data_IF_101788024815
#
_entry.id   IF_101788024815
#
_cell.length_a   1.000
_cell.length_b   1.000
_cell.length_c   1.000
_cell.angle_alpha   90.00
_cell.angle_beta   90.00
_cell.angle_gamma   90.00
#
_symmetry.space_group_name_H-M   'P 1'
#
loop_
_entity.id
_entity.type
_entity.pdbx_description
1 polymer ?
#
# COMPACT_ATOMS: atom_id res chain seq x y z
N UNK A 1 -7.25 15.81 -10.96
CA UNK A 1 -7.87 15.17 -9.88
C UNK A 1 -7.78 13.74 -10.32
N UNK A 2 -7.35 12.54 -9.67
CA UNK A 2 -7.56 11.12 -10.53
C UNK A 2 -5.98 10.27 -11.05
N UNK A 3 -5.02 11.12 -10.55
CA UNK A 3 -3.92 10.71 -10.67
C UNK A 3 -3.27 9.30 -9.40
N UNK A 4 -2.94 8.47 -9.89
CA UNK A 4 -2.51 6.88 -8.86
C UNK A 4 -1.27 8.12 -7.56
N UNK A 5 -1.79 8.28 -6.91
CA UNK A 5 -0.65 9.10 -5.32
C UNK A 5 0.67 7.95 -5.26
N UNK A 6 0.34 6.43 -5.48
CA UNK A 6 1.42 6.08 -5.30
C UNK A 6 2.19 5.79 -6.18
N UNK A 7 2.22 6.21 -7.67
CA UNK A 7 3.45 6.76 -8.48
C UNK A 7 3.97 8.07 -8.08
N UNK A 8 3.70 9.19 -7.06
CA UNK A 8 4.08 10.26 -7.84
C UNK A 8 5.85 10.19 -7.34
N UNK A 9 5.99 10.90 -7.74
CA UNK A 9 7.99 11.25 -7.41
C UNK A 9 8.41 11.91 -6.41
N UNK A 10 9.44 11.76 -5.26
CA UNK A 10 10.10 12.25 -4.27
C UNK A 10 11.06 11.83 -4.04
N UNK A 11 12.32 12.77 -4.59
CA UNK A 11 13.55 12.61 -4.21
C UNK A 11 14.34 11.20 -5.22
N UNK A 12 13.67 11.44 -6.69
CA UNK A 12 14.14 10.35 -7.64
C UNK A 12 13.14 9.05 -7.33
N UNK A 13 12.49 9.06 -6.40
CA UNK A 13 11.44 7.43 -6.23
C UNK A 13 10.27 7.97 -5.80
N UNK A 14 9.72 6.81 -6.11
CA UNK A 14 7.36 6.95 -6.34
C UNK A 14 7.67 6.66 -4.48
N UNK A 15 6.18 7.77 -4.12
CA UNK A 15 6.15 7.63 -2.75
C UNK A 15 5.76 6.01 -2.39
N UNK A 16 5.35 5.22 -3.30
CA UNK A 16 5.01 3.26 -2.74
C UNK A 16 6.55 2.85 -2.60
N UNK A 17 7.27 3.45 -3.39
CA UNK A 17 8.73 2.23 -3.16
C UNK A 17 9.44 3.04 -2.01
N UNK A 18 9.17 4.48 -1.46
CA UNK A 18 9.61 5.15 -0.43
C UNK A 18 9.36 4.40 0.94
N UNK A 19 7.66 4.21 0.57
CA UNK A 19 7.08 3.90 1.68
C UNK A 19 7.24 2.35 2.03
N UNK A 20 7.38 1.23 1.16
CA UNK A 20 7.43 -0.24 0.78
C UNK A 20 9.05 -0.42 1.70
N UNK A 21 9.88 0.77 1.32
CA UNK A 21 11.01 0.35 1.70
C UNK A 21 11.63 0.69 3.12
N UNK A 22 10.64 1.75 3.36
CA UNK A 22 11.28 2.18 5.11
C UNK A 22 10.00 1.14 6.17
N UNK A 23 9.58 0.21 5.72
CA UNK A 23 9.08 -0.86 6.71
C UNK A 23 9.22 -2.14 6.37
N UNK A 24 10.37 -2.66 5.39
CA UNK A 24 11.33 -3.99 4.70
C UNK A 24 11.84 -4.41 5.93
N UNK A 25 12.03 -3.42 6.86
CA UNK A 25 12.45 -3.76 8.17
C UNK A 25 12.16 -4.89 9.15
N UNK A 26 10.22 -4.31 9.11
CA UNK A 26 9.18 -4.49 9.75
C UNK A 26 8.83 -6.04 9.81
N UNK A 27 9.12 -6.41 8.87
CA UNK A 27 8.68 -7.82 8.30
C UNK A 27 8.00 -8.14 6.99
N UNK A 28 6.88 -9.03 6.63
CA UNK A 28 6.13 -9.36 5.76
C UNK A 28 5.51 -8.02 5.53
N UNK A 29 5.79 -7.52 4.27
CA UNK A 29 4.78 -6.45 3.72
C UNK A 29 3.54 -6.94 3.06
N UNK A 30 2.42 -6.28 3.09
CA UNK A 30 1.54 -6.52 2.13
C UNK A 30 1.01 -5.20 1.45
N UNK A 31 0.61 -5.29 0.21
CA UNK A 31 -0.10 -3.89 -0.42
C UNK A 31 -1.37 -3.68 -0.23
N UNK A 32 -1.99 -3.49 0.23
CA UNK A 32 -3.44 -3.01 0.01
C UNK A 32 -4.36 -2.81 -1.14
N UNK A 33 -4.93 -3.35 -1.88
CA UNK A 33 -5.02 -2.56 -3.58
C UNK A 33 -6.25 -1.63 -3.49
N UNK A 34 -5.31 -0.67 -3.19
CA UNK A 34 -6.45 0.32 -3.75
C UNK A 34 -6.58 0.67 -5.22
N UNK A 35 -8.00 0.68 -5.73
CA UNK A 35 -8.38 0.63 -6.74
C UNK A 35 -7.83 2.03 -7.27
N UNK A 36 -6.68 2.00 -8.24
CA UNK A 36 -7.14 3.55 -9.72
C UNK A 36 -8.60 3.71 -9.56
N UNK A 37 -9.05 4.94 -10.08
CA UNK A 37 -10.15 5.09 -10.33
C UNK A 37 -11.47 4.17 -11.55
N UNK A 38 -10.65 2.87 -11.65
CA UNK A 38 -11.20 2.22 -12.50
C UNK A 38 -10.84 0.52 -11.59
N UNK A 39 -10.69 0.64 -10.98
CA UNK A 39 -10.68 -0.94 -10.17
C UNK A 39 -9.29 -1.69 -10.15
N UNK A 40 -8.57 -1.25 -10.96
CA UNK A 40 -6.98 -1.88 -11.11
C UNK A 40 -6.01 -1.68 -10.49
N UNK A 41 -5.27 -2.58 -9.83
CA UNK A 41 -3.58 -2.28 -8.78
C UNK A 41 -3.00 -1.29 -9.88
N UNK A 42 -2.96 0.14 -9.48
CA UNK A 42 -2.11 1.28 -10.16
C UNK A 42 -0.89 0.70 -10.42
N UNK A 43 -0.54 1.17 -11.80
CA UNK A 43 1.06 1.51 -12.18
C UNK A 43 2.26 1.15 -11.42
N UNK A 44 2.38 2.00 -10.59
CA UNK A 44 3.19 1.94 -9.14
C UNK A 44 3.43 0.50 -8.78
N UNK A 45 2.98 -0.28 -9.09
CA UNK A 45 2.84 -1.73 -8.14
C UNK A 45 3.32 -2.75 -8.86
N UNK A 46 3.68 -2.43 -10.41
CA UNK A 46 4.05 -3.03 -11.34
C UNK A 46 5.48 -3.74 -11.19
N UNK A 47 5.79 -3.80 -10.33
CA UNK A 47 7.50 -4.38 -10.67
C UNK A 47 8.12 -5.34 -10.03
N UNK A 48 9.15 -5.89 -10.36
CA UNK A 48 9.43 -7.18 -9.60
C UNK A 48 10.28 -6.55 -8.28
N UNK A 49 9.99 -7.68 -7.01
CA UNK A 49 10.48 -6.33 -5.83
C UNK A 49 9.05 -5.54 -4.91
N UNK A 50 8.29 -5.39 -5.43
CA UNK A 50 6.81 -4.86 -4.79
C UNK A 50 6.22 -5.71 -3.98
N UNK A 51 5.50 -5.86 -2.79
CA UNK A 51 5.10 -7.22 -2.27
C UNK A 51 3.83 -7.39 -2.92
N UNK A 52 3.16 -8.74 -2.25
CA UNK A 52 2.04 -9.26 -3.05
C UNK A 52 0.56 -8.24 -2.56
N UNK A 53 -0.20 -8.51 -3.36
CA UNK A 53 -1.42 -7.03 -3.43
C UNK A 53 -2.60 -7.89 -2.15
N UNK A 54 -3.50 -6.96 -1.79
CA UNK A 54 -4.56 -7.94 -1.26
C UNK A 54 -5.90 -6.76 -1.89
N UNK A 55 -6.34 -7.43 -2.32
CA UNK A 55 -7.72 -6.82 -3.58
C UNK A 55 -8.88 -6.28 -1.80
N UNK A 56 -9.06 -4.88 -2.35
CA UNK A 56 -10.19 -4.60 -1.75
C UNK A 56 -11.28 -5.30 -1.40
N UNK A 57 -11.92 -5.12 -0.10
CA UNK A 57 -13.51 -5.26 0.01
C UNK A 57 -14.66 -4.87 -1.06
N UNK A 58 -15.34 -5.72 -1.84
CA UNK A 58 -16.37 -5.19 -2.38
C UNK A 58 -17.19 -4.92 -1.76
N UNK A 59 -17.85 -3.90 -2.00
CA UNK A 59 -18.91 -2.80 -1.09
C UNK A 59 -18.52 -2.13 -0.10
N UNK A 60 -17.42 -1.99 0.00
CA UNK A 60 -16.81 -1.40 1.54
C UNK A 60 -15.83 -0.01 0.48
N UNK A 61 -16.18 1.43 1.17
CA UNK A 61 -15.97 2.26 0.16
C UNK A 61 -13.80 2.98 1.04
N UNK A 62 -13.40 3.44 0.01
CA UNK A 62 -12.25 3.94 1.06
C UNK A 62 -11.24 2.97 1.78
N UNK A 63 -10.40 3.43 1.90
CA UNK A 63 -9.07 2.64 2.72
C UNK A 63 -9.60 1.88 3.72
N UNK A 64 -11.26 1.88 4.32
CA UNK A 64 -11.41 0.45 5.33
C UNK A 64 -11.76 -0.87 4.14
N UNK A 65 -11.57 -0.66 2.93
CA UNK A 65 -12.04 -1.88 2.47
C UNK A 65 -10.34 -2.84 2.36
N UNK A 66 -9.47 -2.05 2.00
CA UNK A 66 -8.05 -2.53 2.19
C UNK A 66 -7.86 -3.01 3.35
N UNK A 67 -8.48 -2.04 5.04
CA UNK A 67 -7.83 -2.81 6.15
C UNK A 67 -9.15 -4.04 6.09
N UNK A 68 -9.77 -4.32 6.15
CA UNK A 68 -10.75 -5.34 6.25
C UNK A 68 -10.26 -6.66 5.25
N UNK A 69 -9.49 -6.01 4.34
CA UNK A 69 -8.81 -7.35 3.40
C UNK A 69 -8.16 -7.58 4.05
N UNK A 70 -6.98 -6.67 4.54
CA UNK A 70 -5.79 -7.51 5.39
C UNK A 70 -6.05 -8.09 6.90
N UNK A 71 -7.33 -7.87 7.53
CA UNK A 71 -7.66 -8.46 8.60
C UNK A 71 -8.25 -9.89 8.38
N UNK A 72 -9.20 -9.98 7.06
CA UNK A 72 -9.79 -11.22 6.69
C UNK A 72 -8.37 -12.53 6.02
N UNK A 73 -7.57 -11.80 5.85
CA UNK A 73 -6.14 -12.47 4.96
C UNK A 73 -5.57 -13.17 6.45
N UNK A 74 -5.01 -12.23 7.06
CA UNK A 74 -4.16 -13.06 8.31
C UNK A 74 -5.09 -12.37 9.58
N UNK A 75 -6.20 -13.02 10.55
CA UNK A 75 -6.72 -12.91 11.02
C UNK A 75 -6.44 -12.57 13.13
N UNK A 76 -5.30 -13.47 12.60
CA UNK A 76 -4.46 -13.96 13.89
C UNK A 76 -3.58 -13.27 14.11
N UNK A 77 -3.10 -12.04 13.48
CA UNK A 77 -2.54 -11.07 13.43
C UNK A 77 -2.49 -9.32 13.93
N UNK A 78 -0.87 -8.94 14.59
CA UNK A 78 -1.25 -7.30 14.36
C UNK A 78 -0.75 -6.65 13.20
N UNK A 79 -1.64 -5.87 12.62
CA UNK A 79 -1.12 -4.91 11.41
C UNK A 79 -0.73 -3.41 11.71
N UNK A 80 0.27 -2.95 11.34
CA UNK A 80 0.74 -1.89 10.82
C UNK A 80 0.22 -1.45 9.80
N UNK A 81 -0.44 0.01 9.39
CA UNK A 81 -0.97 0.39 8.37
C UNK A 81 -0.63 1.49 8.07
N UNK A 82 -0.25 2.05 6.56
CA UNK A 82 0.79 2.72 6.05
C UNK A 82 -0.22 3.35 4.95
N UNK A 83 -0.28 4.84 4.94
CA UNK A 83 -0.69 5.53 3.85
C UNK A 83 0.20 5.53 3.00
N UNK A 84 0.42 5.10 1.72
CA UNK A 84 1.50 5.78 0.70
C UNK A 84 1.57 6.95 0.24
N UNK A 85 1.05 7.95 0.87
CA UNK A 85 1.38 9.38 0.69
C UNK A 85 2.13 10.14 1.90
N UNK A 86 2.88 9.26 2.36
CA UNK A 86 3.89 9.21 3.90
C UNK A 86 5.17 9.11 3.30
N UNK A 87 5.85 10.21 2.66
CA UNK A 87 7.34 10.06 1.81
C UNK A 87 8.36 10.12 2.99
N UNK A 88 7.93 10.28 4.08
CA UNK A 88 8.74 10.63 5.25
C UNK A 88 8.46 9.79 6.57
N UNK A 89 7.43 8.56 6.05
CA UNK A 89 7.38 7.62 7.42
C UNK A 89 8.94 6.48 7.31
N UNK A 90 9.28 6.63 8.39
CA UNK A 90 10.31 5.75 9.03
C UNK A 90 9.92 4.99 9.92
N UNK A 91 10.34 3.97 10.36
CA UNK A 91 11.18 3.45 11.34
C UNK A 91 11.84 3.96 12.63
N UNK A 92 11.68 4.06 13.71
CA UNK A 92 12.41 4.66 15.03
C UNK A 92 13.66 3.79 15.38
N UNK A 93 14.56 4.62 15.57
CA UNK A 93 15.93 4.42 15.66
C UNK A 93 16.23 4.15 17.33
#
# INVERSE_FOLDING_TARGET
>A
MGQDKGSLIFRGRSFLSIAVDSLRELGAIYRLGGAGIDGEAGEAGRGAGLPAVVPDVPGVPGPLAGMLAALRTHPDVAWVLVACDLPLVDVAA
#
